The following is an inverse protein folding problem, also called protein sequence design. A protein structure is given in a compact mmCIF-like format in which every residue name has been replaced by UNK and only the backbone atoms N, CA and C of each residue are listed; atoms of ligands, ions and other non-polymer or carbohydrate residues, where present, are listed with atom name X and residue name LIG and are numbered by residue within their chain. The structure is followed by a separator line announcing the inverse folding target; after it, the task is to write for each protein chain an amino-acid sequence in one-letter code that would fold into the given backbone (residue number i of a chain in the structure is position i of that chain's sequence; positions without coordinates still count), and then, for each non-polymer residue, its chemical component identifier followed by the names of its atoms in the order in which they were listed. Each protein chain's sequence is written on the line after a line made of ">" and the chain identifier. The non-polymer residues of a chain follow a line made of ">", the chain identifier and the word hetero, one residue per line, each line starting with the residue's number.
data_IF_087592757062
#
_entry.id   IF_087592757062
#
_cell.length_a   1.000
_cell.length_b   1.000
_cell.length_c   1.000
_cell.angle_alpha   90.00
_cell.angle_beta   90.00
_cell.angle_gamma   90.00
#
_symmetry.space_group_name_H-M   'P 1'
#
loop_
_entity.id
_entity.type
_entity.pdbx_description
1 polymer ?
#
# COMPACT_ATOMS: atom_id res chain seq x y z
N UNK A 1 -26.32 1.29 3.70
CA UNK A 1 -25.20 1.41 4.56
C UNK A 1 -24.36 1.65 3.81
N UNK A 2 -22.87 2.52 4.58
CA UNK A 2 -21.90 2.68 3.61
C UNK A 2 -20.87 1.35 3.76
N UNK A 3 -20.71 1.04 2.33
CA UNK A 3 -20.02 -0.82 1.78
C UNK A 3 -19.00 -0.26 2.19
N UNK A 4 -18.42 -1.33 2.89
CA UNK A 4 -17.07 -1.38 3.90
C UNK A 4 -16.00 -1.61 2.41
N UNK A 5 -15.27 -0.72 2.09
CA UNK A 5 -14.13 -1.16 0.82
C UNK A 5 -12.74 -2.19 1.21
N UNK A 6 -12.26 -2.94 -0.07
CA UNK A 6 -11.40 -3.55 -0.19
C UNK A 6 -10.17 -2.94 -0.70
N UNK A 7 -9.52 -2.46 0.06
CA UNK A 7 -7.53 -1.85 -0.50
C UNK A 7 -6.93 -2.46 -0.60
N UNK A 8 -6.06 -2.54 -1.80
CA UNK A 8 -4.27 -2.87 -1.02
C UNK A 8 -4.03 -1.32 -1.39
N UNK A 9 -3.18 -0.89 -0.77
CA UNK A 9 -2.23 0.46 -0.93
C UNK A 9 -0.89 -0.23 -1.08
N UNK A 10 -0.33 0.33 -2.28
CA UNK A 10 1.30 0.26 -2.78
C UNK A 10 1.94 1.48 -2.18
N UNK A 11 2.89 1.55 -1.80
CA UNK A 11 3.27 2.90 -0.98
C UNK A 11 4.90 2.75 -1.07
N UNK A 12 4.99 4.12 -2.05
CA UNK A 12 6.28 3.75 -2.05
C UNK A 12 7.13 4.55 -1.04
N UNK A 13 8.56 3.90 -0.97
CA UNK A 13 9.57 4.49 0.35
C UNK A 13 10.41 5.59 -0.16
N UNK A 14 10.26 5.68 -1.44
CA UNK A 14 11.26 6.87 -2.24
C UNK A 14 11.11 8.43 -2.47
N UNK A 15 10.26 9.11 -1.23
CA UNK A 15 9.83 10.40 -0.72
C UNK A 15 10.68 10.35 0.25
N UNK A 16 11.80 10.79 0.36
CA UNK A 16 13.11 11.58 1.13
C UNK A 16 12.32 13.07 1.60
N UNK A 17 11.66 13.61 0.82
CA UNK A 17 12.26 15.29 0.37
C UNK A 17 11.49 15.47 1.89
N UNK A 18 11.79 16.64 2.43
CA UNK A 18 11.42 17.47 3.76
C UNK A 18 9.98 18.12 3.42
N UNK A 19 9.22 18.23 3.87
CA UNK A 19 7.53 18.73 3.94
C UNK A 19 7.25 19.01 5.35
N UNK A 20 8.01 19.99 5.62
CA UNK A 20 7.10 21.16 7.62
C UNK A 20 8.29 20.23 8.56
N UNK A 21 9.36 19.65 8.54
CA UNK A 21 9.91 19.16 9.55
C UNK A 21 10.12 17.31 9.21
N UNK A 22 9.48 17.04 8.61
CA UNK A 22 9.03 15.38 8.21
C UNK A 22 9.15 14.69 6.64
N UNK A 23 9.64 13.75 6.64
CA UNK A 23 10.09 13.53 5.23
C UNK A 23 8.29 13.13 4.42
N UNK A 24 8.30 13.63 3.36
CA UNK A 24 7.09 13.10 2.71
C UNK A 24 6.41 11.84 3.18
N UNK A 25 7.00 10.98 3.01
CA UNK A 25 6.90 9.30 3.33
C UNK A 25 6.26 9.58 4.38
N UNK A 26 7.22 10.28 5.63
CA UNK A 26 6.31 10.26 7.29
C UNK A 26 4.98 10.67 7.17
N UNK A 27 5.07 11.85 6.24
CA UNK A 27 3.60 12.66 6.37
C UNK A 27 2.28 11.71 5.86
N UNK A 28 3.20 11.38 4.44
CA UNK A 28 2.08 10.06 3.86
C UNK A 28 1.53 8.89 4.80
N UNK A 29 2.25 8.13 6.04
CA UNK A 29 2.27 7.27 6.61
C UNK A 29 1.21 7.82 8.05
N UNK A 30 1.78 8.89 8.29
CA UNK A 30 0.57 9.47 9.41
C UNK A 30 -1.25 9.61 8.90
N UNK A 31 -0.70 10.19 7.58
CA UNK A 31 -2.30 10.69 6.64
C UNK A 31 -2.71 8.98 6.44
N UNK A 32 -2.47 8.12 6.23
CA UNK A 32 -2.56 6.25 6.40
C UNK A 32 -3.27 6.13 7.26
N UNK A 33 -2.73 5.82 8.43
CA UNK A 33 -2.86 5.98 9.68
C UNK A 33 -4.21 6.43 10.23
N UNK A 34 -4.14 7.70 10.09
CA UNK A 34 -5.49 8.49 10.53
C UNK A 34 -6.76 7.43 9.92
N UNK A 35 -6.18 8.02 8.81
CA UNK A 35 -7.95 7.19 8.12
C UNK A 35 -8.03 5.59 8.12
N UNK A 36 -7.09 4.52 8.54
CA UNK A 36 -7.22 3.59 8.88
C UNK A 36 -7.91 3.23 10.50
N UNK A 37 -8.07 4.53 11.43
CA UNK A 37 -8.35 4.36 12.40
C UNK A 37 -10.11 4.59 12.18
N UNK A 38 -10.42 5.14 11.15
CA UNK A 38 -11.75 5.45 10.84
C UNK A 38 -12.40 4.80 9.65
N UNK A 39 -12.07 3.51 9.07
CA UNK A 39 -12.39 2.33 8.62
C UNK A 39 -13.12 1.39 9.41
N UNK A 40 -14.46 1.40 9.36
CA UNK A 40 -15.37 0.11 9.57
C UNK A 40 -14.08 -1.36 9.48
N UNK A 41 -14.38 -2.21 10.68
CA UNK A 41 -13.72 -2.71 11.10
C UNK A 41 -13.65 -4.00 10.25
N UNK A 42 -14.74 -4.62 9.31
CA UNK A 42 -14.69 -5.40 8.24
C UNK A 42 -13.95 -5.06 6.93
N UNK A 43 -13.66 -3.74 6.63
CA UNK A 43 -13.22 -2.97 5.51
C UNK A 43 -11.33 -3.84 5.41
N UNK A 44 -11.74 -4.68 4.01
CA UNK A 44 -10.57 -5.13 4.00
C UNK A 44 -9.68 -4.27 3.47
N UNK A 45 -8.33 -4.39 4.24
CA UNK A 45 -6.81 -3.41 4.11
C UNK A 45 -5.87 -4.24 3.68
N UNK A 46 -4.79 -4.03 2.56
CA UNK A 46 -3.17 -4.74 3.12
C UNK A 46 -2.90 -3.72 2.24
N UNK A 47 -1.54 -3.88 2.51
CA UNK A 47 -0.03 -2.88 2.50
C UNK A 47 0.93 -3.51 2.00
N UNK A 48 1.34 -2.96 0.55
CA UNK A 48 2.95 -2.95 0.02
C UNK A 48 3.28 -2.06 -0.14
N UNK A 49 4.84 -2.08 -0.10
CA UNK A 49 5.71 -1.14 0.04
C UNK A 49 6.32 -1.44 -1.57
N UNK A 50 7.48 -0.39 -2.11
CA UNK A 50 8.51 -0.50 -2.97
C UNK A 50 9.73 0.89 -2.46
N UNK A 51 10.84 0.02 -2.65
CA UNK A 51 11.83 0.95 -2.50
C UNK A 51 12.36 1.22 -3.96
N UNK A 52 12.27 1.76 -5.08
CA UNK A 52 12.73 1.38 -6.44
C UNK A 52 13.78 0.05 -6.50
N UNK A 53 13.72 -0.53 -5.84
CA UNK A 53 14.24 -2.27 -6.11
C UNK A 53 13.55 -2.93 -6.66
N UNK A 54 12.54 -3.26 -5.34
CA UNK A 54 11.48 -4.36 -5.16
C UNK A 54 10.77 -4.01 -4.64
N UNK A 55 9.27 -4.65 -4.83
CA UNK A 55 8.15 -4.61 -4.40
C UNK A 55 8.36 -5.69 -2.62
N UNK A 56 7.51 -5.40 -1.51
CA UNK A 56 7.20 -5.93 -0.42
C UNK A 56 5.91 -5.91 -0.11
N UNK A 57 4.77 -6.81 0.67
CA UNK A 57 4.08 -7.23 1.07
C UNK A 57 3.79 -7.36 2.19
N UNK A 58 3.79 -5.94 2.79
CA UNK A 58 3.85 -5.75 4.58
C UNK A 58 2.80 -6.48 4.88
N UNK A 59 1.62 -6.42 4.42
CA UNK A 59 0.45 -7.11 5.41
C UNK A 59 -0.40 -7.49 4.33
N UNK A 60 -0.63 -8.72 4.35
CA UNK A 60 -1.83 -9.52 3.13
C UNK A 60 -3.00 -8.54 3.59
N UNK A 61 -4.00 -8.63 2.50
CA UNK A 61 -4.86 -7.85 2.69
C UNK A 61 -6.09 -8.64 3.31
N UNK A 62 -6.81 -7.83 4.27
CA UNK A 62 -8.15 -8.99 4.64
C UNK A 62 -8.51 -7.97 6.09
N UNK A 63 -10.23 -7.90 6.52
CA UNK A 63 -10.77 -7.63 7.60
C UNK A 63 -9.89 -6.64 8.54
N UNK A 64 -10.26 -5.48 8.75
CA UNK A 64 -9.26 -4.52 9.60
C UNK A 64 -9.06 -5.37 11.14
N UNK A 65 -10.38 -5.69 11.63
CA UNK A 65 -10.79 -6.44 12.70
C UNK A 65 -10.09 -7.87 13.20
N UNK A 66 -9.73 -8.23 11.53
CA UNK A 66 -9.27 -9.59 11.37
C UNK A 66 -7.61 -9.72 12.48
N UNK A 67 -7.29 -10.94 13.44
CA UNK A 67 -5.94 -10.47 13.80
C UNK A 67 -4.91 -11.53 13.09
N UNK A 68 -3.70 -10.53 12.97
CA UNK A 68 -2.54 -10.99 12.41
C UNK A 68 -1.66 -11.45 13.56
N UNK A 69 -1.28 -12.48 13.63
CA UNK A 69 -0.32 -13.24 15.09
C UNK A 69 -0.81 -12.94 15.71
N UNK A 70 -1.76 -13.00 16.21
CA UNK A 70 -2.44 -12.19 17.54
C UNK A 70 -2.86 -10.93 17.78
N UNK A 71 -2.52 -9.81 16.63
CA UNK A 71 -2.68 -8.35 17.01
C UNK A 71 -3.47 -8.34 16.07
N UNK A 72 -4.54 -7.39 16.09
CA UNK A 72 -5.31 -6.69 15.36
C UNK A 72 -4.74 -6.12 13.89
N UNK A 73 -5.73 -6.81 12.76
CA UNK A 73 -5.05 -5.90 11.43
C UNK A 73 -4.50 -4.37 11.65
N UNK A 74 -5.79 -3.43 12.01
CA UNK A 74 -5.93 -1.75 12.18
C UNK A 74 -4.32 -2.06 13.07
N UNK A 75 -3.35 -2.94 13.91
CA UNK A 75 -2.41 -2.15 14.57
C UNK A 75 -1.37 -2.97 13.89
N UNK A 76 -1.01 -3.57 13.50
CA UNK A 76 -0.34 -4.82 12.88
C UNK A 76 0.19 -3.53 11.41
N UNK A 77 -1.11 -3.14 10.61
CA UNK A 77 -0.71 -1.68 9.46
C UNK A 77 -0.09 -0.67 10.11
N UNK A 78 -0.69 -0.24 11.39
CA UNK A 78 0.08 1.34 11.79
C UNK A 78 1.19 1.08 12.54
N UNK A 79 1.85 -0.46 12.85
CA UNK A 79 3.31 -0.92 13.29
C UNK A 79 4.17 -0.57 12.30
N UNK A 80 3.64 -1.42 10.53
CA UNK A 80 4.15 -1.27 9.07
C UNK A 80 4.81 -0.04 9.24
N UNK A 81 3.46 0.97 8.43
CA UNK A 81 3.41 2.15 8.64
C UNK A 81 4.54 3.08 9.45
N UNK A 82 4.28 3.02 10.41
CA UNK A 82 5.40 3.51 11.97
C UNK A 82 6.97 3.32 11.30
N UNK A 83 7.01 1.40 10.95
CA UNK A 83 7.94 0.99 10.20
C UNK A 83 9.00 1.87 8.99
N UNK A 84 8.35 2.09 8.49
CA UNK A 84 8.74 2.97 7.15
C UNK A 84 9.54 3.85 7.14
N UNK A 85 10.72 3.51 6.54
CA UNK A 85 11.85 4.76 6.26
C UNK A 85 12.10 5.22 5.24
N UNK A 86 12.24 6.69 4.23
CA UNK A 86 12.31 6.97 2.99
C UNK A 86 13.80 6.89 2.59
N UNK A 87 14.08 6.52 1.61
CA UNK A 87 15.17 5.51 0.49
C UNK A 87 15.18 6.45 -0.62
N UNK A 88 16.48 7.07 -0.87
CA UNK A 88 17.14 7.25 -2.12
C UNK A 88 17.10 6.19 -3.53
N UNK A 89 15.80 5.83 -3.31
CA UNK A 89 15.81 4.18 -4.53
C UNK A 89 14.86 5.02 -5.46
N UNK A 90 15.30 4.48 -6.93
CA UNK A 90 14.46 4.52 -7.79
C UNK A 90 12.48 4.48 -7.65
N UNK A 91 11.74 4.67 -8.85
CA UNK A 91 10.73 4.16 -8.41
C UNK A 91 9.89 2.79 -9.49
N UNK A 92 10.47 1.76 -9.27
CA UNK A 92 10.03 0.18 -9.65
C UNK A 92 8.68 -0.40 -9.44
N UNK A 93 7.52 0.84 -9.98
CA UNK A 93 6.09 0.79 -9.62
C UNK A 93 5.50 -0.52 -10.03
N UNK A 94 5.72 -0.49 -11.41
CA UNK A 94 4.79 -1.43 -12.44
C UNK A 94 5.13 -3.00 -12.16
N UNK A 95 5.99 -3.46 -11.54
CA UNK A 95 6.28 -4.82 -11.11
C UNK A 95 5.79 -4.83 -9.79
N UNK A 96 6.08 -4.01 -8.70
CA UNK A 96 4.81 -3.78 -7.75
C UNK A 96 3.43 -3.53 -8.33
N UNK A 97 3.21 -3.18 -8.66
CA UNK A 97 1.59 -2.74 -9.30
C UNK A 97 1.29 -4.52 -9.45
N UNK A 98 1.46 -5.13 -10.80
CA UNK A 98 1.66 -6.06 -11.31
C UNK A 98 1.66 -7.11 -9.91
N UNK A 99 1.81 -7.31 -9.19
CA UNK A 99 2.00 -8.06 -7.90
C UNK A 99 0.82 -7.84 -7.13
N UNK A 100 0.95 -6.38 -6.65
CA UNK A 100 -0.43 -5.98 -5.66
C UNK A 100 -1.49 -6.11 -6.11
N UNK A 101 -1.85 -5.99 -7.77
CA UNK A 101 -2.98 -5.99 -8.31
C UNK A 101 -3.65 -7.80 -8.07
N UNK A 102 -2.22 -9.08 -8.29
CA UNK A 102 -3.06 -10.11 -8.64
C UNK A 102 -3.60 -10.27 -7.04
N UNK A 103 -2.33 -10.34 -6.16
CA UNK A 103 -2.85 -10.67 -4.85
C UNK A 103 -4.15 -10.22 -4.73
N UNK A 104 -4.63 -8.48 -5.09
CA UNK A 104 -6.12 -8.03 -4.65
C UNK A 104 -6.87 -8.90 -5.51
N UNK A 105 -6.60 -8.95 -6.95
CA UNK A 105 -7.86 -9.84 -7.48
C UNK A 105 -7.91 -11.43 -6.57
N UNK A 106 -6.63 -12.14 -6.34
CA UNK A 106 -7.14 -13.55 -5.79
C UNK A 106 -7.71 -13.38 -4.80
N UNK A 107 -7.97 -12.30 -3.93
CA UNK A 107 -8.31 -11.78 -2.66
C UNK A 107 -9.56 -11.55 -2.34
N UNK A 108 -10.21 -11.44 -3.87
CA UNK A 108 -11.60 -10.64 -4.05
C UNK A 108 -12.99 -10.59 -2.96
N UNK A 109 -13.45 -9.98 -2.41
CA UNK A 109 -14.71 -10.17 -1.48
C UNK A 109 -15.92 -9.34 -2.51
N UNK A 110 -16.95 -10.60 -2.66
CA UNK A 110 -18.26 -10.36 -2.89
C UNK A 110 -18.64 -9.02 -2.26
N UNK A 111 -19.22 -8.45 -3.14
CA UNK A 111 -20.37 -6.94 -2.25
C UNK A 111 -19.16 -6.35 -1.39
N UNK A 112 -17.93 -5.90 -1.82
CA UNK A 112 -16.98 -4.82 -1.69
C UNK A 112 -16.34 -4.43 -2.85
N UNK A 113 -16.52 -3.01 -2.54
CA UNK A 113 -15.47 -2.41 -4.09
C UNK A 113 -14.36 -3.03 -3.82
N UNK A 114 -13.60 -3.24 -4.59
CA UNK A 114 -11.94 -3.65 -4.72
C UNK A 114 -10.71 -2.88 -5.08
N UNK A 115 -10.39 -2.43 -4.53
CA UNK A 115 -8.85 -1.16 -5.42
C UNK A 115 -8.21 -1.08 -4.98
N UNK A 116 -6.95 -0.90 -5.62
CA UNK A 116 -5.87 -0.53 -5.59
C UNK A 116 -4.96 0.35 -6.02
N UNK A 117 -4.55 1.71 -4.48
CA UNK A 117 -4.14 2.76 -4.16
C UNK A 117 -3.30 2.84 -4.14
N UNK A 118 -2.23 3.64 -5.40
CA UNK A 118 -0.91 3.53 -5.47
C UNK A 118 -0.52 5.16 -5.24
N UNK A 119 0.37 5.25 -3.83
CA UNK A 119 0.77 6.22 -3.51
C UNK A 119 2.63 6.43 -4.32
N UNK A 120 2.65 7.51 -5.02
CA UNK A 120 4.03 7.64 -5.34
C UNK A 120 4.84 9.21 -5.61
N UNK A 121 5.90 9.06 -5.12
CA UNK A 121 6.77 10.28 -5.27
C UNK A 121 6.95 10.75 -6.56
N UNK A 122 7.09 10.09 -7.61
CA UNK A 122 7.10 10.20 -9.24
C UNK A 122 7.12 9.28 -10.28
N UNK A 123 7.41 9.02 -11.43
CA UNK A 123 7.21 8.63 -12.46
C UNK A 123 7.87 7.14 -12.13
N UNK A 124 7.63 6.05 -13.03
CA UNK A 124 8.11 5.02 -12.99
C UNK A 124 9.74 4.95 -13.43
N UNK A 125 10.64 4.58 -12.79
CA UNK A 125 12.17 4.25 -13.31
C UNK A 125 12.58 3.38 -14.31
N UNK A 126 12.27 2.44 -13.55
CA UNK A 126 12.47 0.70 -14.75
C UNK A 126 12.01 0.98 -15.88
N UNK A 127 12.67 0.74 -16.76
CA UNK A 127 12.57 0.93 -18.41
C UNK A 127 12.62 -0.42 -19.06
N UNK A 128 12.52 -1.84 -18.21
CA UNK A 128 12.28 -2.97 -18.88
C UNK A 128 10.89 -2.98 -18.81
N UNK A 129 9.76 -2.79 -18.11
CA UNK A 129 8.79 -2.62 -18.53
C UNK A 129 7.91 -1.53 -18.41
N UNK A 130 7.39 -1.45 -19.89
CA UNK A 130 6.49 -0.12 -20.05
C UNK A 130 4.95 -0.34 -19.95
N UNK A 131 4.40 0.76 -19.92
CA UNK A 131 3.30 1.20 -19.42
C UNK A 131 2.10 0.15 -20.36
N UNK A 132 2.48 -0.43 -21.90
CA UNK A 132 1.89 -1.57 -22.73
C UNK A 132 2.06 -2.75 -22.18
N UNK A 133 3.30 -3.01 -21.47
CA UNK A 133 4.03 -4.29 -20.90
C UNK A 133 3.21 -4.06 -18.94
N UNK A 134 2.79 -3.36 -18.65
CA UNK A 134 1.87 -3.32 -17.37
C UNK A 134 0.16 -3.63 -18.31
N UNK A 135 -0.30 -3.44 -19.18
CA UNK A 135 -1.65 -3.61 -19.43
C UNK A 135 -1.72 -5.03 -19.69
N UNK A 136 -0.62 -5.57 -20.85
CA UNK A 136 -0.71 -6.92 -21.40
C UNK A 136 -0.47 -8.07 -20.01
N UNK A 137 -0.68 -7.34 -19.34
CA UNK A 137 -0.62 -8.43 -17.45
C UNK A 137 -1.79 -9.16 -17.40
#
# INVERSE_FOLDING_TARGET
>A
PPQSPTVTIMLDQSMPVDEGGATRLANVADALKARIQVLPPDSGVGLWTFDGVQGRSEISIGPLSEPINGVPRSDALTAALDGQSASGGGAVSFTTLRLAYTDASAKFRPGQKNSVLVITGGPHTDRSLSASGLQDY
#
